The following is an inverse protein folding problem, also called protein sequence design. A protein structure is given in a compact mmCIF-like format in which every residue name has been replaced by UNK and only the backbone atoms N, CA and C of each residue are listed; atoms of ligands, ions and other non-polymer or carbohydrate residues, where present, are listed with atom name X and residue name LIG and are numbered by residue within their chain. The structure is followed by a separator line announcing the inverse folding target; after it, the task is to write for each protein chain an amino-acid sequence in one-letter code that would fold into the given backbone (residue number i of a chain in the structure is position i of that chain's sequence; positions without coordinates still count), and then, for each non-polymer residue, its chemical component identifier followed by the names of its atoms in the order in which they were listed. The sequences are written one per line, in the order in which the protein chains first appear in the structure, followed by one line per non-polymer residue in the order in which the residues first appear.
data_IF_524798034425
#
_entry.id   IF_524798034425
#
_cell.length_a   1.000
_cell.length_b   1.000
_cell.length_c   1.000
_cell.angle_alpha   90.00
_cell.angle_beta   90.00
_cell.angle_gamma   90.00
#
_symmetry.space_group_name_H-M   'P 1'
#
loop_
_entity.id
_entity.type
_entity.pdbx_description
1 polymer ?
#
# COMPACT_ATOMS: atom_id res chain seq x y z
N UNK A 1 -26.40 89.48 -20.92
CA UNK A 1 -25.93 89.30 -19.59
C UNK A 1 -25.79 88.00 -18.84
N UNK A 2 -24.28 87.53 -18.61
CA UNK A 2 -24.11 86.80 -17.28
C UNK A 2 -23.78 85.71 -18.51
N UNK A 3 -22.64 85.42 -18.62
CA UNK A 3 -21.72 84.26 -18.82
C UNK A 3 -21.59 83.36 -17.07
N UNK A 4 -21.86 82.34 -17.79
CA UNK A 4 -21.25 81.43 -16.40
C UNK A 4 -19.94 80.06 -16.99
N UNK A 5 -18.91 80.27 -16.81
CA UNK A 5 -17.93 78.81 -15.93
C UNK A 5 -18.24 78.24 -16.34
N UNK A 6 -16.69 77.60 -17.26
CA UNK A 6 -16.66 76.44 -16.83
C UNK A 6 -16.60 75.66 -15.79
N UNK A 7 -16.61 74.27 -16.75
CA UNK A 7 -16.86 72.74 -15.48
C UNK A 7 -15.81 71.53 -16.52
N UNK A 8 -14.05 71.60 -16.15
CA UNK A 8 -13.99 70.31 -16.90
C UNK A 8 -13.90 69.03 -16.10
N UNK A 9 -14.60 67.86 -16.92
CA UNK A 9 -15.03 67.09 -16.25
C UNK A 9 -13.25 65.76 -16.86
N UNK A 10 -12.34 65.98 -15.70
CA UNK A 10 -11.40 64.92 -16.00
C UNK A 10 -11.81 63.44 -16.09
N UNK A 11 -12.04 62.60 -17.00
CA UNK A 11 -12.27 61.12 -17.43
C UNK A 11 -11.46 60.46 -16.77
N UNK A 12 -11.60 59.87 -15.81
CA UNK A 12 -10.39 58.61 -15.08
C UNK A 12 -10.38 57.55 -15.98
N UNK A 13 -9.45 56.74 -16.46
CA UNK A 13 -9.33 55.40 -16.98
C UNK A 13 -9.65 54.88 -16.26
N UNK A 14 -11.19 53.71 -16.07
CA UNK A 14 -11.08 52.18 -16.49
C UNK A 14 -10.25 51.45 -16.32
N UNK A 15 -9.25 51.03 -15.19
CA UNK A 15 -8.97 49.65 -15.59
C UNK A 15 -9.50 48.24 -15.89
N UNK A 16 -9.42 48.18 -16.64
CA UNK A 16 -10.07 46.57 -16.84
C UNK A 16 -8.72 45.27 -16.57
N UNK A 17 -9.01 44.76 -15.22
CA UNK A 17 -7.87 44.04 -14.99
C UNK A 17 -8.50 42.37 -16.01
N UNK A 18 -7.81 41.89 -16.59
CA UNK A 18 -7.97 40.96 -16.96
C UNK A 18 -7.48 39.88 -16.10
N UNK A 19 -8.79 38.95 -15.54
CA UNK A 19 -8.39 37.83 -14.69
C UNK A 19 -8.11 36.99 -15.64
N UNK A 20 -7.10 36.58 -15.74
CA UNK A 20 -6.13 35.33 -16.00
C UNK A 20 -6.99 33.80 -15.34
N UNK A 21 -7.74 33.40 -15.56
CA UNK A 21 -8.77 32.08 -15.27
C UNK A 21 -7.25 31.18 -15.47
N UNK A 22 -6.58 30.43 -14.74
CA UNK A 22 -5.44 29.16 -14.71
C UNK A 22 -6.29 28.56 -14.74
N UNK A 23 -6.94 27.27 -15.68
CA UNK A 23 -7.47 25.87 -14.96
C UNK A 23 -6.74 25.37 -14.33
N UNK A 24 -7.16 25.21 -13.13
CA UNK A 24 -7.09 24.51 -12.26
C UNK A 24 -6.84 23.21 -12.21
N UNK A 25 -6.17 22.21 -13.34
CA UNK A 25 -6.07 20.60 -13.49
C UNK A 25 -5.99 20.23 -12.26
N UNK A 26 -6.87 19.73 -11.76
CA UNK A 26 -7.20 19.00 -10.63
C UNK A 26 -6.79 17.75 -11.31
N UNK A 27 -5.74 17.14 -11.18
CA UNK A 27 -5.42 15.52 -11.19
C UNK A 27 -5.31 14.86 -10.29
N UNK A 28 -5.73 13.84 -9.92
CA UNK A 28 -6.05 13.00 -8.68
C UNK A 28 -4.55 13.71 -8.00
N UNK A 29 -4.97 13.76 -6.20
CA UNK A 29 -3.84 13.85 -5.99
C UNK A 29 -2.50 13.16 -5.85
N UNK A 30 -1.35 13.37 -6.31
CA UNK A 30 -0.51 12.66 -6.46
C UNK A 30 -0.69 11.78 -4.87
N UNK A 31 0.04 10.38 -5.19
CA UNK A 31 0.74 9.76 -3.65
C UNK A 31 1.82 10.58 -3.43
N UNK A 32 1.46 11.48 -2.44
CA UNK A 32 2.28 12.15 -1.92
C UNK A 32 2.80 11.41 -1.17
N UNK A 33 3.71 10.63 -0.83
CA UNK A 33 4.00 9.83 0.34
C UNK A 33 3.66 9.56 1.23
N UNK A 34 3.19 7.80 0.44
CA UNK A 34 3.17 6.93 1.28
C UNK A 34 4.32 5.72 1.97
N UNK A 35 4.56 6.25 2.83
CA UNK A 35 5.73 6.14 3.32
C UNK A 35 6.06 4.89 3.29
N UNK A 36 7.12 4.21 2.34
CA UNK A 36 7.42 2.57 2.23
C UNK A 36 7.57 2.20 3.45
N UNK A 37 6.67 1.04 3.51
CA UNK A 37 7.34 0.33 5.19
C UNK A 37 8.38 -0.31 4.98
N UNK A 38 9.44 -0.56 3.88
CA UNK A 38 10.64 -1.05 4.09
C UNK A 38 11.83 -0.25 2.99
N UNK A 39 12.19 -0.70 3.89
CA UNK A 39 14.07 0.03 3.25
C UNK A 39 13.95 -0.74 1.29
N UNK A 40 14.83 0.44 0.70
CA UNK A 40 14.82 0.01 -0.32
C UNK A 40 15.86 -0.82 -0.94
N UNK A 41 16.62 -1.30 -0.14
CA UNK A 41 17.12 -2.98 -0.05
C UNK A 41 16.86 -3.74 0.50
N UNK A 42 16.89 -4.82 0.88
CA UNK A 42 16.74 -5.84 1.76
C UNK A 42 17.97 -7.09 1.15
N UNK A 43 18.84 -7.56 2.32
CA UNK A 43 20.20 -8.64 1.98
C UNK A 43 21.12 -7.67 0.85
N UNK A 44 21.24 -6.80 1.10
CA UNK A 44 22.14 -5.51 -0.06
C UNK A 44 21.22 -5.98 -1.40
N UNK A 45 20.18 -6.12 -1.59
CA UNK A 45 19.62 -6.35 -3.13
C UNK A 45 18.88 -5.46 -3.19
N UNK A 46 18.18 -4.66 -4.37
CA UNK A 46 17.11 -3.83 -4.66
C UNK A 46 15.64 -4.52 -4.91
N UNK A 47 15.25 -3.58 -4.16
CA UNK A 47 13.48 -4.04 -4.28
C UNK A 47 12.82 -3.07 -4.81
N UNK A 48 12.00 -3.79 -5.90
CA UNK A 48 11.07 -2.76 -7.01
C UNK A 48 9.36 -3.21 -6.32
N UNK A 49 8.77 -3.22 -6.96
CA UNK A 49 7.18 -3.16 -6.52
C UNK A 49 6.64 -3.47 -7.41
N UNK A 50 5.45 -4.33 -7.51
CA UNK A 50 4.37 -4.41 -8.49
C UNK A 50 3.07 -4.04 -7.55
N UNK A 51 1.88 -3.10 -7.84
CA UNK A 51 0.50 -2.86 -7.60
C UNK A 51 -0.37 -3.96 -8.34
N UNK A 52 -1.03 -4.27 -7.44
CA UNK A 52 -2.71 -5.28 -7.59
C UNK A 52 -3.28 -4.32 -7.68
N UNK A 53 -5.15 -5.25 -7.32
CA UNK A 53 -5.98 -4.35 -6.44
C UNK A 53 -5.64 -3.92 -5.35
N UNK A 54 -5.64 -4.86 -4.26
CA UNK A 54 -6.09 -4.73 -3.04
C UNK A 54 -4.29 -4.75 -2.39
N UNK A 55 -3.29 -4.56 -3.25
CA UNK A 55 -1.48 -4.99 -2.88
C UNK A 55 -1.04 -4.43 -3.23
N UNK A 56 0.62 -3.87 -3.07
CA UNK A 56 1.95 -3.76 -3.02
C UNK A 56 2.36 -5.01 -3.24
N UNK A 57 3.41 -4.72 -4.07
CA UNK A 57 4.28 -6.36 -4.04
C UNK A 57 5.26 -5.93 -3.68
N UNK A 58 6.27 -6.12 -2.82
CA UNK A 58 7.75 -5.93 -3.09
C UNK A 58 8.70 -6.79 -3.53
N UNK A 59 9.55 -6.57 -3.78
CA UNK A 59 10.29 -8.07 -4.80
C UNK A 59 11.57 -7.55 -5.15
N UNK A 60 12.70 -8.71 -5.26
CA UNK A 60 13.70 -8.94 -5.74
C UNK A 60 13.77 -9.16 -7.21
N UNK A 61 14.89 -8.56 -8.34
CA UNK A 61 14.57 -8.06 -9.13
C UNK A 61 14.41 -9.19 -10.28
N UNK A 62 14.83 -10.58 -9.49
CA UNK A 62 14.64 -12.02 -9.86
C UNK A 62 13.13 -12.50 -9.39
N UNK A 63 12.36 -11.79 -8.89
CA UNK A 63 11.02 -12.50 -8.45
C UNK A 63 10.06 -11.66 -9.08
N UNK A 64 10.11 -10.36 -9.48
CA UNK A 64 9.34 -10.25 -10.57
C UNK A 64 8.13 -10.34 -10.89
N UNK A 65 8.32 -11.92 -11.76
CA UNK A 65 7.41 -12.74 -12.44
C UNK A 65 6.51 -13.00 -11.38
N UNK A 66 7.17 -13.98 -9.76
CA UNK A 66 6.26 -14.07 -8.91
C UNK A 66 5.62 -13.65 -8.15
N UNK A 67 5.86 -12.02 -8.48
CA UNK A 67 5.44 -10.59 -7.75
C UNK A 67 4.53 -10.38 -8.66
N UNK A 68 4.05 -10.48 -9.42
CA UNK A 68 2.95 -10.95 -10.33
C UNK A 68 2.09 -11.41 -10.22
N UNK A 69 2.31 -12.91 -10.26
CA UNK A 69 1.42 -14.07 -9.69
C UNK A 69 0.94 -13.77 -8.24
N UNK A 70 1.53 -13.21 -7.41
CA UNK A 70 1.19 -13.08 -6.26
C UNK A 70 -0.10 -11.92 -6.03
N UNK A 71 0.32 -10.85 -6.92
CA UNK A 71 -0.72 -10.03 -6.96
C UNK A 71 -1.90 -10.03 -6.77
N UNK A 72 -2.23 -11.10 -8.35
CA UNK A 72 -3.21 -11.63 -8.86
C UNK A 72 -4.29 -12.87 -7.75
N UNK A 73 -3.05 -13.60 -7.47
CA UNK A 73 -3.87 -13.97 -5.94
C UNK A 73 -4.19 -13.63 -5.23
N UNK A 74 -3.65 -12.77 -4.69
CA UNK A 74 -3.87 -11.47 -3.59
C UNK A 74 -5.24 -11.82 -4.26
N UNK A 75 -5.87 -10.89 -5.12
CA UNK A 75 -6.70 -10.00 -5.80
C UNK A 75 -8.31 -11.04 -6.00
N UNK A 76 -7.71 -12.05 -6.28
CA UNK A 76 -8.55 -13.43 -6.68
C UNK A 76 -8.75 -13.78 -5.23
N UNK A 77 -8.41 -13.85 -4.09
CA UNK A 77 -8.77 -13.89 -3.01
C UNK A 77 -10.23 -14.47 -2.43
N UNK A 78 -10.91 -15.79 -2.37
CA UNK A 78 -12.54 -15.50 -1.98
C UNK A 78 -12.21 -14.44 -0.72
N UNK A 79 -13.45 -14.17 -0.61
CA UNK A 79 -13.79 -13.79 0.89
C UNK A 79 -14.06 -14.05 2.21
N UNK A 80 -13.21 -13.59 3.27
CA UNK A 80 -13.09 -13.90 4.29
C UNK A 80 -14.27 -14.06 5.28
N UNK A 81 -14.02 -15.33 5.94
CA UNK A 81 -15.88 -15.45 6.10
C UNK A 81 -15.92 -14.99 7.41
N UNK A 82 -17.07 -14.13 7.80
CA UNK A 82 -17.60 -13.02 8.53
C UNK A 82 -16.83 -11.75 8.39
N UNK A 83 -16.03 -11.45 7.72
CA UNK A 83 -15.91 -10.33 7.32
C UNK A 83 -16.49 -9.48 6.07
N UNK A 84 -16.15 -8.21 6.12
CA UNK A 84 -16.03 -7.13 4.70
C UNK A 84 -15.67 -7.79 3.76
N UNK A 85 -16.56 -7.68 2.44
CA UNK A 85 -15.57 -8.08 0.92
C UNK A 85 -14.62 -6.81 0.57
N UNK A 86 -14.48 -5.59 1.52
CA UNK A 86 -13.24 -4.71 0.99
C UNK A 86 -12.16 -5.34 1.71
N UNK A 87 -11.98 -6.02 2.88
CA UNK A 87 -10.92 -6.57 3.50
C UNK A 87 -10.23 -7.59 3.11
N UNK A 88 -8.97 -8.08 3.13
CA UNK A 88 -7.61 -6.75 3.51
C UNK A 88 -7.74 -6.06 2.08
N UNK A 89 -7.41 -4.88 2.73
CA UNK A 89 -7.19 -3.65 1.61
C UNK A 89 -5.53 -2.73 1.76
N UNK A 90 -5.07 -2.14 1.07
CA UNK A 90 -4.16 -1.38 0.86
C UNK A 90 -2.51 -2.32 1.61
N UNK A 91 -2.61 -3.64 1.60
CA UNK A 91 -1.57 -4.65 1.99
C UNK A 91 -0.35 -4.13 1.15
N UNK A 92 0.58 -3.97 2.38
CA UNK A 92 2.21 -4.73 1.45
C UNK A 92 2.85 -6.03 1.54
N UNK A 93 2.75 -6.44 0.66
CA UNK A 93 3.24 -8.05 0.54
C UNK A 93 5.09 -7.91 0.28
N UNK A 94 5.61 -8.20 0.76
CA UNK A 94 6.97 -8.72 0.91
C UNK A 94 7.30 -9.86 0.14
N UNK A 95 8.49 -9.97 -0.69
CA UNK A 95 8.70 -11.28 -1.52
C UNK A 95 10.58 -11.35 -0.89
N UNK A 96 9.99 -12.05 0.03
CA UNK A 96 11.88 -12.29 1.27
C UNK A 96 12.55 -13.33 0.14
N UNK A 97 13.96 -12.94 -0.58
CA UNK A 97 14.31 -13.79 -1.37
C UNK A 97 15.54 -14.76 -0.80
N UNK A 98 16.08 -14.06 0.57
CA UNK A 98 16.82 -15.55 1.43
C UNK A 98 16.21 -14.62 2.95
N UNK A 99 16.52 -15.72 3.72
CA UNK A 99 16.08 -15.27 5.08
C UNK A 99 16.59 -14.53 5.69
N UNK A 100 18.05 -14.14 5.32
CA UNK A 100 18.62 -12.42 6.11
C UNK A 100 17.58 -11.03 4.91
N UNK A 101 17.12 -11.45 4.13
CA UNK A 101 16.11 -10.29 3.65
C UNK A 101 14.28 -10.94 3.94
N UNK A 102 14.29 -11.46 4.35
CA UNK A 102 13.06 -12.18 5.42
C UNK A 102 13.50 -11.26 7.04
N UNK A 103 14.36 -11.54 7.49
CA UNK A 103 14.64 -11.05 8.91
C UNK A 103 14.81 -9.81 8.71
N UNK A 104 15.39 -9.27 7.68
CA UNK A 104 15.29 -7.78 7.62
C UNK A 104 13.92 -7.35 7.52
N UNK A 105 13.29 -7.67 6.64
CA UNK A 105 11.61 -6.91 6.47
C UNK A 105 11.13 -6.95 8.17
N UNK A 106 10.70 -7.95 8.84
CA UNK A 106 10.19 -8.21 9.57
C UNK A 106 10.88 -7.53 11.13
N UNK A 107 12.15 -6.60 10.68
CA UNK A 107 12.70 -6.20 11.94
C UNK A 107 13.62 -6.53 12.90
N UNK A 108 13.91 -7.92 12.61
CA UNK A 108 15.29 -8.73 13.65
C UNK A 108 14.11 -10.07 14.17
N UNK A 109 15.02 -10.76 14.39
CA UNK A 109 14.72 -12.43 15.40
C UNK A 109 13.08 -12.16 15.51
N UNK A 110 12.53 -13.24 14.73
CA UNK A 110 11.33 -14.37 14.91
C UNK A 110 11.89 -15.57 14.84
N UNK A 111 11.36 -16.54 15.43
CA UNK A 111 11.83 -17.75 15.42
C UNK A 111 11.94 -18.34 14.15
N UNK A 112 12.64 -19.74 14.10
CA UNK A 112 12.97 -20.15 12.80
C UNK A 112 12.52 -21.05 12.06
N UNK A 113 10.84 -21.03 12.14
CA UNK A 113 10.20 -22.13 11.83
C UNK A 113 8.63 -21.16 10.82
N UNK A 114 9.26 -20.24 9.76
CA UNK A 114 8.81 -19.10 9.27
C UNK A 114 8.48 -20.20 7.84
N UNK A 115 6.95 -19.95 7.81
CA UNK A 115 6.52 -20.32 6.20
C UNK A 115 5.69 -18.58 5.62
N UNK A 116 5.73 -17.96 6.57
CA UNK A 116 5.40 -16.40 6.12
C UNK A 116 4.79 -15.81 7.47
N UNK A 117 4.91 -14.49 7.87
CA UNK A 117 4.58 -13.72 8.44
C UNK A 117 3.85 -12.73 8.51
N UNK A 118 2.51 -12.16 8.75
CA UNK A 118 1.55 -10.85 8.62
C UNK A 118 1.75 -10.07 9.97
N UNK A 119 2.08 -8.84 9.81
CA UNK A 119 2.71 -7.49 10.95
C UNK A 119 1.41 -6.78 10.74
N UNK A 120 -0.09 -7.11 11.49
CA UNK A 120 -1.02 -6.14 11.18
C UNK A 120 -0.91 -4.74 11.77
N UNK A 121 0.04 -4.77 12.49
CA UNK A 121 0.35 -3.33 12.33
C UNK A 121 0.66 -2.41 11.22
N UNK A 122 1.46 -3.08 10.48
CA UNK A 122 2.16 -2.08 9.20
C UNK A 122 1.40 -2.46 7.91
N UNK A 123 -0.39 -3.11 8.08
CA UNK A 123 -0.78 -3.90 7.06
C UNK A 123 0.18 -4.63 5.99
N UNK A 124 1.31 -5.47 6.50
CA UNK A 124 2.15 -6.09 5.72
C UNK A 124 2.17 -7.65 6.33
N UNK A 125 2.46 -8.13 4.89
CA UNK A 125 2.75 -9.59 5.17
C UNK A 125 4.04 -9.86 4.37
N UNK A 126 4.73 -10.61 4.76
CA UNK A 126 6.01 -10.96 4.31
C UNK A 126 6.21 -12.34 4.10
N UNK A 127 6.37 -13.00 2.63
CA UNK A 127 6.50 -14.59 2.51
C UNK A 127 8.00 -14.55 1.77
N UNK A 128 8.48 -15.50 2.19
CA UNK A 128 9.50 -16.09 1.70
C UNK A 128 9.38 -16.41 0.00
N UNK A 129 10.90 -16.27 -0.68
CA UNK A 129 10.85 -17.22 -2.29
C UNK A 129 12.13 -17.88 -2.66
N UNK A 130 12.93 -18.12 -2.07
CA UNK A 130 14.19 -18.32 -1.63
C UNK A 130 13.95 -19.91 -1.07
N UNK A 131 15.51 -20.70 -1.25
CA UNK A 131 15.07 -22.16 -1.04
C UNK A 131 14.04 -22.44 0.03
N UNK A 132 12.94 -22.74 -0.17
CA UNK A 132 11.53 -24.03 0.73
C UNK A 132 10.63 -23.68 0.03
N UNK A 133 9.33 -23.32 1.18
CA UNK A 133 8.23 -22.85 0.60
C UNK A 133 7.88 -22.24 -0.52
N UNK A 134 7.87 -22.50 -1.93
CA UNK A 134 7.42 -21.16 -2.69
C UNK A 134 6.20 -20.64 -2.64
N UNK A 135 6.27 -19.54 -2.46
CA UNK A 135 4.82 -18.65 -2.25
C UNK A 135 3.56 -18.86 -3.34
N UNK A 136 3.65 -19.71 -4.61
CA UNK A 136 3.16 -19.69 -5.54
C UNK A 136 2.66 -21.55 -5.31
N UNK A 137 3.12 -22.43 -4.45
CA UNK A 137 3.37 -23.90 -4.77
C UNK A 137 1.57 -24.17 -3.38
N UNK A 138 1.31 -25.39 -3.07
CA UNK A 138 0.35 -25.78 -2.47
C UNK A 138 0.37 -25.47 -1.12
N UNK A 139 1.40 -24.94 -0.24
CA UNK A 139 1.93 -24.61 0.97
C UNK A 139 1.94 -23.58 1.14
N UNK A 140 2.55 -22.83 0.22
CA UNK A 140 2.90 -20.91 0.18
C UNK A 140 1.69 -20.21 0.20
N UNK A 141 0.32 -20.80 -1.04
CA UNK A 141 -0.76 -20.55 -1.37
C UNK A 141 -1.35 -20.72 0.42
N UNK A 142 -1.87 -21.60 0.99
CA UNK A 142 -2.23 -21.79 2.46
C UNK A 142 -1.88 -20.72 3.13
N UNK A 143 -0.23 -20.85 3.10
CA UNK A 143 0.24 -19.86 4.04
C UNK A 143 0.07 -18.51 3.76
N UNK A 144 0.55 -17.98 2.53
CA UNK A 144 -0.30 -16.65 1.50
C UNK A 144 -1.79 -16.27 2.29
N UNK A 145 -2.44 -17.58 2.36
CA UNK A 145 -4.49 -17.04 3.25
C UNK A 145 -4.27 -17.17 4.31
N UNK A 146 -2.98 -17.50 5.15
CA UNK A 146 -3.48 -17.41 6.77
C UNK A 146 -2.99 -16.83 6.90
N UNK A 147 -1.53 -15.75 6.24
CA UNK A 147 -1.76 -14.23 6.44
C UNK A 147 -2.24 -13.24 6.17
N UNK A 148 -2.94 -13.55 5.30
CA UNK A 148 -4.02 -12.35 4.54
C UNK A 148 -5.15 -12.33 5.85
N UNK A 149 -5.62 -13.41 6.23
CA UNK A 149 -6.66 -13.02 7.24
C UNK A 149 -6.26 -12.77 8.73
N UNK A 150 -5.16 -12.72 8.84
CA UNK A 150 -4.86 -12.37 10.22
C UNK A 150 -4.68 -10.58 9.16
N UNK A 151 -4.52 -10.52 8.49
CA UNK A 151 -4.47 -8.79 8.39
C UNK A 151 -5.96 -8.05 8.37
N UNK A 152 -7.17 -9.20 7.35
CA UNK A 152 -7.97 -8.52 7.54
C UNK A 152 -8.66 -9.12 8.99
N UNK A 153 -8.39 -9.96 9.62
CA UNK A 153 -9.11 -9.40 11.17
C UNK A 153 -8.39 -8.22 11.68
N UNK A 154 -7.44 -7.99 11.32
CA UNK A 154 -7.20 -6.44 12.22
C UNK A 154 -7.41 -5.81 11.98
N UNK A 155 -7.73 -5.60 10.13
CA UNK A 155 -8.22 -4.14 9.84
C UNK A 155 -9.85 -4.17 10.06
N UNK A 156 -10.93 -5.62 10.40
CA UNK A 156 -11.76 -5.30 11.54
C UNK A 156 -12.21 -5.23 12.82
N UNK A 157 -11.15 -5.50 13.34
CA UNK A 157 -11.17 -5.29 14.86
C UNK A 157 -10.13 -4.12 15.46
N UNK A 158 -9.61 -3.64 14.61
CA UNK A 158 -8.77 -2.50 14.99
C UNK A 158 -7.44 -2.69 15.84
N UNK A 159 -7.30 -1.99 17.07
CA UNK A 159 -6.85 -2.57 18.59
C UNK A 159 -7.55 -3.60 19.50
N UNK A 160 -7.97 -3.84 19.15
CA UNK A 160 -9.32 -4.67 19.91
C UNK A 160 -7.81 -6.31 20.53
N UNK A 161 -7.79 -6.34 21.63
CA UNK A 161 -7.09 -7.23 21.97
C UNK A 161 -7.53 -8.94 21.58
N UNK A 162 -7.66 -9.33 20.61
CA UNK A 162 -7.89 -10.70 19.77
C UNK A 162 -6.91 -11.87 20.45
N UNK A 163 -7.88 -12.66 21.39
CA UNK A 163 -6.84 -13.65 21.89
C UNK A 163 -6.53 -14.46 20.91
N UNK A 164 -5.55 -15.34 20.95
CA UNK A 164 -4.57 -15.84 20.34
C UNK A 164 -5.27 -17.11 19.50
N UNK A 165 -6.14 -17.86 20.33
CA UNK A 165 -6.86 -18.98 20.26
C UNK A 165 -7.63 -18.45 18.82
N UNK A 166 -7.99 -17.23 19.08
CA UNK A 166 -9.13 -16.88 17.65
C UNK A 166 -8.65 -16.33 16.87
N UNK A 167 -7.35 -15.75 16.74
CA UNK A 167 -6.53 -15.15 15.71
C UNK A 167 -6.10 -16.49 15.17
N UNK A 168 -5.71 -17.37 15.71
CA UNK A 168 -4.99 -18.57 14.88
C UNK A 168 -5.99 -19.29 14.28
N UNK A 169 -6.96 -19.57 15.05
CA UNK A 169 -8.06 -20.47 14.74
C UNK A 169 -9.26 -20.12 13.33
N UNK A 170 -8.96 -18.71 13.13
CA UNK A 170 -9.37 -17.83 12.46
C UNK A 170 -9.39 -18.15 11.08
N UNK A 171 -7.60 -17.81 10.88
CA UNK A 171 -6.14 -17.88 9.53
C UNK A 171 -6.61 -19.29 9.04
#
# INVERSE_FOLDING_TARGET
MTAPRRASLTFAPILTACVLVVPMVFGPPDAAGQERPLPDTLDGEPYGSVRSQRAIIYHAPRDSLVAIRVGELLDEQASLPGLPESVPDGVHAVLAHTPAAFDEAIGGAVPEWRAGVAIPARDMLVMPTGEGVRVVDGEGLRTLRHEWAHLGLHQTLGDLRIPRWFNEGYA
#
